data_IF_639384636968
#
_entry.id   IF_639384636968
#
_cell.length_a   1.000
_cell.length_b   1.000
_cell.length_c   1.000
_cell.angle_alpha   90.00
_cell.angle_beta   90.00
_cell.angle_gamma   90.00
#
_symmetry.space_group_name_H-M   'P 1'
#
loop_
_entity.id
_entity.type
_entity.pdbx_description
1 polymer ?
#
# COMPACT_ATOMS: atom_id res chain seq x y z
N UNK A 1 40.72 19.10 3.51
CA UNK A 1 39.48 19.86 4.01
C UNK A 1 38.62 18.81 4.09
N UNK A 2 38.26 18.66 5.37
CA UNK A 2 36.59 17.41 5.14
C UNK A 2 35.64 18.85 4.77
N UNK A 3 35.06 18.49 4.10
CA UNK A 3 33.72 18.81 3.33
C UNK A 3 32.68 18.07 4.53
N UNK A 4 32.35 19.29 5.10
CA UNK A 4 31.43 19.10 6.11
C UNK A 4 29.79 18.49 5.38
N UNK A 5 29.99 16.97 4.96
CA UNK A 5 28.40 16.67 4.41
C UNK A 5 27.15 17.14 5.51
N UNK A 6 26.78 18.36 5.53
CA UNK A 6 25.67 18.66 5.84
C UNK A 6 24.50 17.83 6.22
N UNK A 7 23.92 16.94 7.37
CA UNK A 7 22.96 16.17 7.38
C UNK A 7 21.90 16.95 6.78
N UNK A 8 20.98 16.60 6.08
CA UNK A 8 19.55 17.58 5.74
C UNK A 8 18.76 17.37 7.08
N UNK A 9 18.99 17.78 8.14
CA UNK A 9 18.30 17.81 9.37
C UNK A 9 16.64 18.54 8.72
N UNK A 10 15.57 17.81 9.35
CA UNK A 10 14.51 18.84 9.50
C UNK A 10 14.47 20.28 10.03
N UNK A 11 13.58 21.28 9.70
CA UNK A 11 13.89 22.64 10.47
C UNK A 11 13.50 22.36 12.01
N UNK A 12 12.73 21.42 12.16
CA UNK A 12 12.46 20.57 13.70
C UNK A 12 13.48 19.67 14.40
N UNK A 13 15.32 19.35 13.43
CA UNK A 13 16.18 18.58 14.32
C UNK A 13 15.53 17.36 13.91
N UNK A 14 14.15 16.79 13.76
CA UNK A 14 13.77 15.48 13.13
C UNK A 14 14.56 14.75 12.15
N UNK A 15 14.58 13.42 11.64
CA UNK A 15 14.42 13.17 10.41
C UNK A 15 13.84 13.24 9.53
N UNK A 16 13.79 13.82 7.85
CA UNK A 16 12.65 13.50 7.41
C UNK A 16 12.16 12.51 7.00
N UNK A 17 10.86 11.93 6.93
CA UNK A 17 10.32 10.73 6.47
C UNK A 17 10.18 10.67 5.10
N UNK A 18 10.62 10.19 4.45
CA UNK A 18 10.57 9.62 2.94
C UNK A 18 9.73 8.28 2.60
N UNK A 19 8.45 8.59 1.68
CA UNK A 19 8.10 7.00 1.34
C UNK A 19 8.66 6.63 -0.05
N UNK A 20 8.56 4.94 0.02
CA UNK A 20 8.75 4.47 -1.52
C UNK A 20 8.78 5.11 -2.65
N UNK A 21 7.12 5.39 -2.64
CA UNK A 21 6.78 6.53 -3.85
C UNK A 21 7.63 7.68 -4.59
N UNK A 22 8.14 8.75 -3.21
CA UNK A 22 9.03 9.65 -3.70
C UNK A 22 10.02 9.22 -3.79
N UNK A 23 11.22 7.63 -2.87
CA UNK A 23 12.41 6.87 -3.67
C UNK A 23 12.32 6.69 -4.90
N UNK A 24 11.02 6.21 -5.48
CA UNK A 24 11.13 6.06 -7.08
C UNK A 24 11.23 6.64 -7.94
N UNK A 25 10.15 7.77 -7.39
CA UNK A 25 10.39 9.17 -8.50
C UNK A 25 11.88 10.00 -8.60
N UNK A 26 12.45 9.57 -7.56
CA UNK A 26 13.90 10.82 -7.42
C UNK A 26 14.95 9.39 -8.11
N UNK A 27 14.75 7.74 -8.32
CA UNK A 27 15.02 7.24 -8.75
C UNK A 27 14.79 7.59 -10.59
N UNK A 28 13.51 7.52 -10.89
CA UNK A 28 13.08 7.81 -12.06
C UNK A 28 13.36 8.98 -13.16
N UNK A 29 13.88 10.08 -11.78
CA UNK A 29 14.19 11.43 -12.45
C UNK A 29 16.29 11.48 -12.72
N UNK A 30 16.86 10.06 -11.71
CA UNK A 30 18.30 9.78 -12.02
C UNK A 30 18.31 9.38 -13.19
N UNK A 31 17.41 8.00 -13.56
CA UNK A 31 17.15 7.11 -15.25
C UNK A 31 16.93 8.06 -16.15
N UNK A 32 15.81 9.05 -16.18
CA UNK A 32 15.71 9.97 -17.14
C UNK A 32 16.46 10.70 -17.45
N UNK A 33 17.29 11.23 -16.78
CA UNK A 33 18.42 12.07 -16.70
C UNK A 33 19.61 11.93 -17.68
N UNK A 34 20.17 12.15 -18.28
CA UNK A 34 21.36 12.88 -19.38
C UNK A 34 22.18 13.80 -19.32
N UNK A 35 23.49 13.20 -19.28
CA UNK A 35 24.83 14.80 -19.41
C UNK A 35 24.88 14.65 -18.11
N UNK A 36 25.10 16.07 -17.86
CA UNK A 36 25.83 16.74 -16.58
C UNK A 36 24.21 16.72 -15.68
N UNK A 37 23.71 16.37 -15.45
CA UNK A 37 22.31 16.13 -14.90
C UNK A 37 22.40 15.20 -14.54
N UNK A 38 22.99 14.22 -14.69
CA UNK A 38 23.05 13.17 -14.31
C UNK A 38 23.95 12.70 -13.34
N UNK A 39 23.88 13.71 -12.69
CA UNK A 39 25.20 13.78 -11.14
C UNK A 39 23.91 13.66 -10.03
N UNK A 40 24.23 12.47 -9.37
CA UNK A 40 23.37 12.47 -7.93
C UNK A 40 23.73 13.31 -7.38
N UNK A 41 24.81 14.57 -7.00
CA UNK A 41 24.34 16.03 -6.91
C UNK A 41 23.12 17.01 -7.18
N UNK A 42 23.50 16.76 -8.52
CA UNK A 42 22.69 17.42 -9.56
C UNK A 42 20.79 17.52 -8.95
N UNK A 43 20.76 15.85 -9.01
CA UNK A 43 19.17 15.10 -8.52
C UNK A 43 18.95 15.76 -7.15
N UNK A 44 20.34 15.25 -5.68
CA UNK A 44 19.89 15.59 -4.67
C UNK A 44 19.34 16.79 -4.06
N UNK A 45 20.05 18.03 -4.80
CA UNK A 45 19.50 19.52 -4.62
C UNK A 45 18.09 19.92 -5.42
N UNK A 46 17.87 18.85 -6.63
CA UNK A 46 16.70 19.04 -7.27
C UNK A 46 15.05 18.59 -6.46
N UNK A 47 15.12 17.51 -5.80
CA UNK A 47 14.51 17.09 -4.79
C UNK A 47 15.12 16.84 -3.51
N UNK A 48 15.64 18.15 -2.69
CA UNK A 48 15.99 18.53 -1.47
C UNK A 48 16.42 17.26 -0.21
N UNK A 49 17.03 16.08 -1.43
CA UNK A 49 17.66 14.67 -0.37
C UNK A 49 19.12 15.01 -0.72
N UNK A 50 19.71 14.33 0.22
CA UNK A 50 21.18 14.01 0.32
C UNK A 50 21.94 13.33 -0.63
N UNK A 51 23.03 13.49 -1.29
CA UNK A 51 23.80 13.04 -2.55
C UNK A 51 23.93 11.12 -1.79
N UNK A 52 24.30 11.19 -1.16
CA UNK A 52 24.54 10.05 -0.52
C UNK A 52 23.31 8.91 -0.21
N UNK A 53 22.01 9.39 -0.44
CA UNK A 53 20.60 9.10 0.00
C UNK A 53 20.56 8.30 -1.72
N UNK A 54 20.67 9.84 -2.63
CA UNK A 54 20.12 9.01 -4.15
C UNK A 54 21.09 8.39 -4.28
N UNK A 55 22.51 8.06 -4.26
CA UNK A 55 23.42 6.76 -4.89
C UNK A 55 22.62 5.37 -3.93
N UNK A 56 22.43 5.69 -2.66
CA UNK A 56 22.06 4.33 -2.31
C UNK A 56 20.50 4.05 -2.41
N UNK A 57 19.84 5.04 -2.98
CA UNK A 57 18.83 4.22 -3.54
C UNK A 57 18.37 4.26 -5.09
N UNK A 58 19.29 4.39 -5.93
CA UNK A 58 19.62 3.63 -7.19
C UNK A 58 19.99 2.77 -7.26
N UNK A 59 21.11 2.27 -6.18
CA UNK A 59 21.74 1.39 -6.00
C UNK A 59 21.11 0.09 -5.68
N UNK A 60 19.54 0.40 -4.69
CA UNK A 60 18.86 -0.53 -4.16
C UNK A 60 17.67 -0.51 -4.81
N UNK A 61 17.59 -0.14 -6.36
CA UNK A 61 16.00 -0.01 -6.97
C UNK A 61 15.47 -0.64 -6.73
N UNK A 62 16.07 -2.11 -7.26
CA UNK A 62 15.19 -3.47 -7.86
C UNK A 62 13.84 -3.57 -6.23
N UNK A 63 14.65 -3.37 -4.89
CA UNK A 63 14.06 -3.92 -4.14
C UNK A 63 13.03 -2.68 -3.47
N UNK A 64 13.70 -1.36 -4.15
CA UNK A 64 12.83 -0.40 -3.79
C UNK A 64 11.49 -0.12 -4.93
N UNK A 65 11.76 -0.90 -6.08
CA UNK A 65 10.41 -0.91 -6.73
C UNK A 65 9.56 -2.23 -6.39
N UNK A 66 10.60 -3.25 -6.40
CA UNK A 66 9.63 -4.63 -5.91
C UNK A 66 8.26 -3.93 -4.25
N UNK A 67 9.07 -3.75 -3.69
CA UNK A 67 7.98 -3.23 -2.27
C UNK A 67 7.37 -2.14 -2.49
N UNK A 68 7.70 -1.33 -2.98
CA UNK A 68 7.08 -0.31 -3.83
C UNK A 68 5.32 -0.14 -4.49
N UNK A 69 5.73 -1.33 -5.46
CA UNK A 69 4.63 -2.30 -6.01
C UNK A 69 3.39 -2.95 -5.11
N UNK A 70 4.01 -2.87 -4.04
CA UNK A 70 2.92 -3.85 -2.87
C UNK A 70 2.34 -2.71 -2.10
N UNK A 71 2.95 -2.00 -1.42
CA UNK A 71 3.16 -0.48 -0.57
C UNK A 71 3.58 0.52 -1.12
N UNK A 72 3.33 1.70 -1.73
CA UNK A 72 3.84 2.79 -1.74
C UNK A 72 4.02 3.76 -1.11
N UNK A 73 2.94 4.10 0.23
CA UNK A 73 3.24 4.91 1.06
C UNK A 73 4.01 4.29 2.26
N UNK A 74 4.56 3.07 2.62
CA UNK A 74 5.40 2.91 3.13
C UNK A 74 6.92 3.59 3.45
N UNK A 75 7.62 3.40 4.71
CA UNK A 75 8.54 4.26 4.35
C UNK A 75 9.79 3.30 4.59
N UNK A 76 9.77 2.14 4.74
CA UNK A 76 11.35 0.93 4.91
C UNK A 76 10.53 0.03 3.57
N UNK A 77 11.76 -0.47 3.19
CA UNK A 77 11.85 -1.49 2.18
C UNK A 77 11.77 -2.94 3.02
N UNK A 78 12.01 -3.01 3.86
CA UNK A 78 11.81 -4.48 4.69
C UNK A 78 10.31 -4.72 4.84
N UNK A 79 10.29 -5.49 4.80
CA UNK A 79 8.19 -6.22 4.59
C UNK A 79 7.80 -6.07 6.05
N UNK A 80 9.12 -6.46 7.15
CA UNK A 80 8.98 -6.52 8.36
C UNK A 80 8.55 -7.95 9.10
N UNK A 81 8.24 -8.51 10.09
CA UNK A 81 8.20 -9.65 10.56
C UNK A 81 7.33 -11.04 9.47
N UNK A 82 8.23 -11.69 9.19
CA UNK A 82 7.14 -13.04 8.32
C UNK A 82 6.10 -13.50 9.11
N UNK A 83 5.15 -13.86 8.13
CA UNK A 83 3.71 -14.21 8.48
C UNK A 83 4.23 -15.81 9.23
N UNK A 84 3.45 -16.05 10.40
CA UNK A 84 3.90 -17.19 11.02
C UNK A 84 3.32 -18.24 10.14
N UNK A 85 1.92 -18.39 9.67
CA UNK A 85 1.62 -19.18 8.72
C UNK A 85 0.68 -18.68 7.43
N UNK A 86 1.59 -18.54 6.38
CA UNK A 86 0.78 -17.58 4.92
C UNK A 86 0.31 -18.37 4.63
N UNK A 87 -0.19 -19.73 4.51
CA UNK A 87 -1.04 -20.29 3.51
C UNK A 87 -2.57 -19.81 4.75
N UNK A 88 -2.96 -19.82 5.69
CA UNK A 88 -3.87 -19.74 6.14
C UNK A 88 -4.38 -18.06 6.26
N UNK A 89 -3.28 -17.26 5.72
CA UNK A 89 -3.64 -15.71 5.82
C UNK A 89 -3.92 -15.36 3.88
N UNK A 90 -3.43 -16.77 2.94
CA UNK A 90 -3.64 -16.60 1.53
C UNK A 90 -5.43 -16.83 1.66
N UNK A 91 -5.65 -17.88 2.61
CA UNK A 91 -6.63 -18.06 2.48
C UNK A 91 -7.92 -17.23 3.03
N UNK A 92 -7.65 -16.94 4.03
CA UNK A 92 -8.25 -15.66 4.51
C UNK A 92 -8.17 -14.22 3.83
N UNK A 93 -7.49 -14.31 3.45
CA UNK A 93 -7.61 -13.37 2.01
C UNK A 93 -8.68 -13.54 1.22
N UNK A 94 -8.29 -14.50 0.83
CA UNK A 94 -9.43 -14.69 -0.63
C UNK A 94 -11.18 -14.70 0.14
N UNK A 95 -10.97 -15.34 1.03
CA UNK A 95 -12.49 -15.03 1.51
C UNK A 95 -12.66 -13.66 2.17
N UNK A 96 -12.17 -12.63 2.58
CA UNK A 96 -12.44 -11.60 2.25
C UNK A 96 -12.53 -10.41 1.02
N UNK A 97 -11.57 -11.17 -0.08
CA UNK A 97 -12.23 -10.48 -1.22
C UNK A 97 -13.74 -11.03 -1.90
N UNK A 98 -13.83 -12.10 -1.65
CA UNK A 98 -15.24 -13.02 -2.25
C UNK A 98 -16.06 -12.51 -1.30
N UNK A 99 -16.22 -12.07 0.34
CA UNK A 99 -17.29 -11.31 0.50
C UNK A 99 -17.39 -9.99 0.45
N UNK A 100 -16.35 -9.44 -0.24
CA UNK A 100 -16.59 -7.85 -0.71
C UNK A 100 -16.97 -8.15 -1.79
N UNK A 101 -17.17 -9.13 -2.73
CA UNK A 101 -17.68 -9.18 -3.96
C UNK A 101 -18.91 -9.09 -3.85
N UNK A 102 -19.07 -9.84 -3.14
CA UNK A 102 -20.71 -10.35 -2.71
C UNK A 102 -21.58 -8.94 -2.07
N UNK A 103 -20.80 -7.68 -1.58
CA UNK A 103 -21.04 -6.83 -0.93
C UNK A 103 -21.53 -7.35 0.47
N UNK A 104 -21.48 -8.21 1.53
CA UNK A 104 -21.30 -8.58 2.70
C UNK A 104 -20.59 -7.98 3.54
N UNK A 105 -21.45 -7.29 4.40
CA UNK A 105 -20.36 -6.91 5.34
C UNK A 105 -20.07 -7.58 6.29
N UNK A 106 -17.98 -7.50 6.49
CA UNK A 106 -17.64 -8.35 7.54
C UNK A 106 -17.25 -7.63 8.89
N UNK A 107 -17.31 -8.73 9.80
CA UNK A 107 -16.69 -8.78 11.23
C UNK A 107 -15.66 -9.30 11.55
N UNK A 108 -14.63 -8.97 12.44
CA UNK A 108 -13.42 -9.22 12.25
C UNK A 108 -13.98 -11.06 12.82
N UNK A 109 -14.70 -11.38 14.07
CA UNK A 109 -14.95 -12.56 14.38
C UNK A 109 -15.16 -13.59 13.05
N UNK A 110 -15.75 -13.29 11.85
CA UNK A 110 -15.82 -13.95 10.82
C UNK A 110 -14.85 -14.36 10.14
N UNK A 111 -13.53 -13.92 10.35
CA UNK A 111 -12.04 -13.98 9.77
C UNK A 111 -11.79 -15.16 10.56
N UNK A 112 -11.71 -14.63 12.14
CA UNK A 112 -11.20 -15.42 13.09
C UNK A 112 -11.83 -17.18 12.69
N UNK A 113 -13.41 -17.25 12.59
CA UNK A 113 -14.22 -18.90 12.56
C UNK A 113 -13.29 -19.15 11.38
N UNK A 114 -13.06 -18.25 10.46
CA UNK A 114 -12.71 -19.08 8.74
C UNK A 114 -11.12 -19.77 9.13
N UNK A 115 -10.71 -18.37 9.81
CA UNK A 115 -8.95 -18.99 9.92
C UNK A 115 -9.26 -20.41 11.28
N UNK A 116 -9.71 -20.62 12.18
CA UNK A 116 -9.98 -21.34 12.53
C UNK A 116 -10.71 -22.74 11.64
N UNK A 117 -11.44 -22.65 10.81
CA UNK A 117 -12.15 -23.63 10.44
C UNK A 117 -10.45 -24.21 9.32
N UNK A 118 -9.85 -23.51 8.83
CA UNK A 118 -8.66 -24.25 8.12
C UNK A 118 -7.57 -24.61 8.73
N UNK A 119 -7.54 -24.28 9.96
CA UNK A 119 -6.39 -24.55 11.26
C UNK A 119 -7.16 -24.26 12.74
N UNK A 120 -7.71 -25.90 13.05
CA UNK A 120 -7.97 -25.54 14.25
C UNK A 120 -7.15 -25.25 15.54
N UNK A 121 -5.55 -25.64 15.61
CA UNK A 121 -4.62 -24.67 16.40
C UNK A 121 -3.93 -23.41 16.34
N UNK A 122 -4.60 -22.56 14.94
CA UNK A 122 -3.99 -21.42 14.70
C UNK A 122 -3.57 -20.44 15.96
N UNK A 123 -2.59 -20.08 16.38
CA UNK A 123 -2.17 -19.69 17.35
C UNK A 123 -2.33 -19.85 18.50
N UNK A 124 -2.62 -21.23 18.91
CA UNK A 124 -2.51 -21.94 19.32
C UNK A 124 -3.78 -22.07 19.77
N UNK A 125 -4.89 -21.94 19.24
CA UNK A 125 -6.24 -21.49 20.01
C UNK A 125 -6.65 -20.62 20.11
N UNK A 126 -5.23 -19.49 21.08
CA UNK A 126 -5.70 -18.56 21.91
C UNK A 126 -6.45 -17.16 21.33
N UNK A 127 -7.53 -17.01 21.52
CA UNK A 127 -8.05 -16.12 20.84
C UNK A 127 -7.63 -14.51 21.08
N UNK A 128 -7.09 -14.52 22.08
CA UNK A 128 -6.50 -12.67 21.86
C UNK A 128 -5.24 -12.75 21.12
N UNK A 129 -4.32 -13.86 21.04
CA UNK A 129 -3.23 -14.06 19.72
C UNK A 129 -3.65 -13.92 18.60
N UNK A 130 -5.06 -14.85 17.99
CA UNK A 130 -5.77 -14.75 16.76
C UNK A 130 -6.16 -13.42 16.42
N UNK A 131 -7.11 -12.84 17.40
CA UNK A 131 -7.57 -11.75 17.59
C UNK A 131 -6.67 -10.16 16.88
N UNK A 132 -5.32 -10.08 17.47
CA UNK A 132 -4.40 -9.14 17.49
C UNK A 132 -3.93 -9.61 16.26
N UNK A 133 -3.72 -10.93 16.13
CA UNK A 133 -3.29 -11.31 14.55
C UNK A 133 -4.54 -11.09 13.35
N UNK A 134 -5.60 -10.91 13.47
CA UNK A 134 -6.65 -10.32 12.07
C UNK A 134 -6.59 -9.03 12.19
N UNK A 135 -5.98 -7.85 13.31
CA UNK A 135 -5.66 -6.44 13.24
C UNK A 135 -4.60 -6.10 12.04
N UNK A 136 -3.55 -7.36 12.53
CA UNK A 136 -2.03 -7.09 11.95
C UNK A 136 -2.64 -7.53 10.32
N UNK A 137 -3.15 -8.97 10.10
CA UNK A 137 -3.53 -9.39 8.65
C UNK A 137 -4.37 -8.31 7.75
N UNK A 138 -5.10 -7.57 8.84
CA UNK A 138 -5.97 -6.19 7.70
C UNK A 138 -4.77 -5.07 7.78
N UNK A 139 -3.97 -4.57 8.47
CA UNK A 139 -2.94 -4.04 8.32
C UNK A 139 -1.61 -4.10 7.00
N UNK A 140 -1.59 -5.39 7.56
CA UNK A 140 -0.62 -5.73 6.33
C UNK A 140 -1.27 -5.91 4.88
N UNK A 141 -2.23 -5.98 4.32
CA UNK A 141 -2.98 -6.47 3.26
C UNK A 141 -3.84 -4.76 2.59
N UNK A 142 -3.75 -3.71 4.06
CA UNK A 142 -4.57 -2.22 3.96
C UNK A 142 -5.95 -2.75 3.17
N UNK A 143 -6.62 -3.27 4.45
CA UNK A 143 -7.95 -4.01 4.67
C UNK A 143 -8.50 -3.17 5.33
N UNK A 144 -9.31 -2.11 5.02
CA UNK A 144 -11.11 -1.81 5.79
C UNK A 144 -12.21 -2.52 5.81
N UNK A 145 -12.88 -2.88 6.83
CA UNK A 145 -13.78 -3.43 6.84
C UNK A 145 -14.83 -2.01 7.20
N UNK A 146 -15.28 -2.21 5.90
CA UNK A 146 -16.68 -1.26 6.10
C UNK A 146 -17.26 -1.53 7.22
N UNK A 147 -17.65 -0.56 7.63
CA UNK A 147 -18.77 -0.20 8.62
C UNK A 147 -20.34 0.15 7.49
N UNK A 148 -21.19 -0.51 8.33
CA UNK A 148 -22.64 0.05 7.67
C UNK A 148 -22.84 1.83 8.47
N UNK A 149 -22.74 2.12 7.63
CA UNK A 149 -23.25 3.98 8.12
C UNK A 149 -24.14 4.20 7.90
N UNK A 150 -25.32 5.04 8.26
CA UNK A 150 -26.85 4.97 8.55
C UNK A 150 -27.06 6.08 7.08
N UNK A 151 -27.54 5.03 6.07
CA UNK A 151 -28.57 5.46 4.58
C UNK A 151 -27.41 6.03 3.85
N UNK A 152 -26.07 6.00 3.66
CA UNK A 152 -25.65 7.06 2.61
C UNK A 152 -25.15 5.87 1.48
N UNK A 153 -24.71 4.60 1.48
CA UNK A 153 -23.91 3.78 0.95
C UNK A 153 -24.70 3.32 -0.17
N UNK A 154 -25.07 3.63 -1.40
CA UNK A 154 -25.49 2.49 -2.41
C UNK A 154 -24.26 1.50 -2.79
N UNK A 155 -24.97 0.18 -2.72
CA UNK A 155 -24.34 -1.02 -3.04
C UNK A 155 -23.10 -1.02 -4.40
N UNK A 156 -22.13 -1.51 -4.50
CA UNK A 156 -21.62 -1.51 -5.51
C UNK A 156 -22.14 -1.89 -6.85
N UNK A 157 -22.96 -2.79 -7.03
CA UNK A 157 -23.83 -3.62 -7.70
C UNK A 157 -24.74 -2.70 -8.22
N UNK A 158 -25.32 -1.55 -7.17
CA UNK A 158 -26.59 -0.68 -7.65
C UNK A 158 -25.08 0.88 -8.04
N UNK A 159 -24.17 1.01 -8.02
CA UNK A 159 -23.34 2.23 -8.46
C UNK A 159 -22.94 1.72 -9.92
N UNK A 160 -22.63 0.32 -10.29
CA UNK A 160 -22.18 0.02 -11.31
C UNK A 160 -23.62 0.33 -12.56
N UNK A 161 -24.97 -0.39 -12.06
CA UNK A 161 -25.96 -0.22 -12.64
C UNK A 161 -25.99 1.16 -12.89
N UNK A 162 -26.26 2.46 -12.14
CA UNK A 162 -26.06 3.42 -11.87
C UNK A 162 -25.06 4.40 -13.14
N UNK A 163 -24.02 3.80 -13.12
CA UNK A 163 -23.29 4.00 -14.23
C UNK A 163 -23.44 4.04 -15.86
N UNK A 164 -23.63 2.64 -15.84
CA UNK A 164 -24.14 2.00 -17.32
C UNK A 164 -25.21 2.92 -17.41
N UNK A 165 -26.41 2.97 -16.81
CA UNK A 165 -27.77 3.60 -16.95
C UNK A 165 -27.07 5.22 -17.58
N UNK A 166 -26.35 6.05 -16.92
CA UNK A 166 -25.89 6.92 -16.85
C UNK A 166 -25.22 6.86 -18.30
N UNK A 167 -24.23 6.14 -18.71
CA UNK A 167 -22.97 6.42 -19.61
C UNK A 167 -23.83 5.80 -20.95
N UNK A 168 -25.19 5.08 -20.77
CA UNK A 168 -26.45 4.40 -22.10
C UNK A 168 -26.95 5.80 -22.41
N UNK A 169 -27.69 6.71 -21.42
CA UNK A 169 -28.49 7.70 -21.59
C UNK A 169 -27.75 8.66 -21.63
N UNK A 170 -26.07 9.31 -21.59
CA UNK A 170 -25.49 10.37 -22.61
C UNK A 170 -24.79 9.58 -23.96
N UNK A 171 -24.69 8.56 -23.57
CA UNK A 171 -24.64 7.97 -25.69
C UNK A 171 -25.99 8.03 -26.28
N UNK A 172 -26.82 8.12 -25.99
CA UNK A 172 -27.85 8.34 -26.69
C UNK A 172 -28.28 9.62 -27.09
N UNK A 173 -27.94 10.57 -26.13
CA UNK A 173 -28.32 12.01 -26.45
C UNK A 173 -27.00 12.60 -27.63
N UNK A 174 -25.94 11.71 -27.65
CA UNK A 174 -24.97 12.01 -28.53
C UNK A 174 -24.90 11.54 -29.74
N UNK A 175 -25.50 10.70 -29.73
CA UNK A 175 -25.93 9.68 -31.22
C UNK A 175 -26.00 10.60 -32.31
N UNK A 176 -25.13 10.57 -33.55
CA UNK A 176 -24.98 11.77 -34.80
C UNK A 176 -26.73 11.11 -35.36
N UNK A 177 -27.74 12.55 -36.04
CA UNK A 177 -28.66 11.77 -36.43
C UNK A 177 -28.89 10.90 -38.01
#
# INVERSE_FOLDING_TARGET
MPSDICRSRSKSGQRKVITLRYKVRVIQAYEAATGPQKIFYSIGKEFGVQTGQVSRWVNDKAKIMERAKVNPSAFTVNPGRSISMPHVEAEVLKYFHALQEDDIAMNTDMLIIHALSIDPDFHGGVMSAIRKWVYHFMERNNLAIRRPTRQAQKRSSHMNATLTDFADNLMDRFKPF
#
